data_IF_343630971606
#
_entry.id   IF_343630971606
#
_cell.length_a   1.000
_cell.length_b   1.000
_cell.length_c   1.000
_cell.angle_alpha   90.00
_cell.angle_beta   90.00
_cell.angle_gamma   90.00
#
_symmetry.space_group_name_H-M   'P 1'
#
loop_
_entity.id
_entity.type
_entity.pdbx_description
1 polymer ?
#
# COMPACT_ATOMS: atom_id res chain seq x y z
N UNK A 1 -19.63 17.72 -10.67
CA UNK A 1 -18.79 19.55 -9.55
C UNK A 1 -18.22 18.47 -8.64
N UNK A 2 -17.14 19.24 -8.15
CA UNK A 2 -16.29 18.78 -7.26
C UNK A 2 -16.46 20.12 -6.30
N UNK A 3 -17.24 19.37 -5.04
CA UNK A 3 -17.06 20.24 -4.02
C UNK A 3 -15.77 20.21 -2.98
N UNK A 4 -15.66 22.05 -3.01
CA UNK A 4 -14.18 22.14 -1.77
C UNK A 4 -14.91 22.76 -0.92
N UNK A 5 -14.46 21.25 0.24
CA UNK A 5 -14.95 21.21 2.06
C UNK A 5 -13.43 22.08 2.46
N UNK A 6 -13.89 23.06 3.11
CA UNK A 6 -12.14 23.38 4.03
C UNK A 6 -12.14 22.71 5.37
N UNK A 7 -11.61 21.05 4.80
CA UNK A 7 -10.91 20.09 5.88
C UNK A 7 -9.47 20.29 5.59
N UNK A 8 -9.17 19.89 6.97
CA UNK A 8 -7.73 19.66 6.83
C UNK A 8 -7.25 18.47 5.72
N UNK A 9 -6.28 18.85 5.13
CA UNK A 9 -5.82 18.00 3.90
C UNK A 9 -5.53 16.56 4.07
N UNK A 10 -5.07 16.49 5.16
CA UNK A 10 -5.01 14.93 5.91
C UNK A 10 -5.80 14.54 6.95
N UNK A 11 -6.43 13.45 6.88
CA UNK A 11 -7.45 13.18 7.84
C UNK A 11 -6.71 11.75 8.63
N UNK A 12 -6.95 11.59 9.87
CA UNK A 12 -6.49 9.93 10.50
C UNK A 12 -7.77 9.19 10.27
N UNK A 13 -7.57 7.83 9.73
CA UNK A 13 -8.97 7.09 10.04
C UNK A 13 -8.02 5.93 11.01
N UNK A 14 -8.99 5.17 11.61
CA UNK A 14 -8.69 3.77 11.82
C UNK A 14 -8.15 2.65 11.34
N UNK A 15 -7.54 2.03 11.50
CA UNK A 15 -6.27 1.24 10.86
C UNK A 15 -7.59 -0.19 10.95
N UNK A 16 -8.60 -0.34 10.16
CA UNK A 16 -9.94 -1.47 10.04
C UNK A 16 -10.71 -0.88 11.64
N UNK A 17 -10.96 -1.96 12.03
CA UNK A 17 -11.51 -1.99 13.77
C UNK A 17 -10.40 -1.66 14.59
N UNK A 18 -9.00 -1.55 14.57
CA UNK A 18 -8.22 -1.72 15.40
C UNK A 18 -7.98 -0.27 15.92
N UNK A 19 -7.42 0.24 17.07
CA UNK A 19 -7.25 1.62 17.75
C UNK A 19 -6.16 2.63 17.27
N UNK A 20 -4.91 1.86 16.19
CA UNK A 20 -4.19 2.39 15.77
C UNK A 20 -4.62 3.45 15.05
N UNK A 21 -4.31 4.95 14.44
CA UNK A 21 -4.92 5.91 13.69
C UNK A 21 -3.66 6.18 12.68
N UNK A 22 -4.12 5.91 11.26
CA UNK A 22 -3.56 6.77 10.21
C UNK A 22 -3.82 7.36 9.08
N UNK A 23 -3.13 8.41 8.93
CA UNK A 23 -2.93 9.02 7.74
C UNK A 23 -4.20 8.40 6.36
N UNK A 24 -5.11 9.26 6.34
CA UNK A 24 -5.84 8.55 4.82
C UNK A 24 -5.16 8.61 3.79
N UNK A 25 -3.68 8.94 3.80
CA UNK A 25 -3.02 8.81 2.58
C UNK A 25 -1.32 7.41 3.38
N UNK A 26 -1.25 7.13 2.66
CA UNK A 26 0.02 6.21 2.72
C UNK A 26 1.35 6.82 2.16
N UNK A 27 2.53 6.87 2.63
CA UNK A 27 3.51 6.57 2.16
C UNK A 27 4.61 5.93 1.83
N UNK A 28 4.16 5.24 0.84
CA UNK A 28 5.17 4.07 0.29
C UNK A 28 6.66 4.49 -0.80
N UNK A 29 7.73 3.77 0.20
CA UNK A 29 8.62 4.11 -0.14
C UNK A 29 9.98 3.27 -1.24
N UNK A 30 9.15 2.50 -1.86
CA UNK A 30 9.44 1.63 -2.92
C UNK A 30 10.49 2.26 -4.18
N UNK A 31 10.45 3.57 -3.88
CA UNK A 31 11.27 4.39 -5.26
C UNK A 31 12.80 5.05 -4.15
N UNK A 32 12.56 4.78 -3.34
CA UNK A 32 13.93 5.46 -1.89
C UNK A 32 14.94 4.28 -2.18
N UNK A 33 16.27 5.14 -2.76
CA UNK A 33 17.22 4.93 -3.14
C UNK A 33 17.76 4.09 -4.04
N UNK A 34 16.41 4.10 -5.21
CA UNK A 34 16.50 3.94 -6.66
C UNK A 34 16.46 4.96 -7.54
N UNK A 35 14.72 5.23 -7.57
CA UNK A 35 14.07 6.52 -8.52
C UNK A 35 14.28 7.54 -8.20
N UNK A 36 14.72 7.87 -6.37
CA UNK A 36 14.62 8.93 -5.80
C UNK A 36 16.05 8.38 -4.87
N UNK A 37 16.92 9.28 -5.01
CA UNK A 37 18.17 9.39 -4.17
C UNK A 37 17.68 9.65 -2.69
N UNK A 38 19.01 9.54 -1.78
CA UNK A 38 18.51 9.62 -0.28
C UNK A 38 18.42 11.18 0.32
N UNK A 39 19.28 12.42 -0.17
CA UNK A 39 18.54 13.44 -0.15
C UNK A 39 16.73 13.60 -0.21
N UNK A 40 16.73 13.68 -1.53
CA UNK A 40 15.10 13.72 -1.44
C UNK A 40 14.62 12.82 -1.35
N UNK A 41 14.90 11.61 -0.95
CA UNK A 41 13.79 10.65 -0.12
C UNK A 41 14.01 11.32 1.21
N UNK A 42 15.04 11.77 2.05
CA UNK A 42 14.70 12.33 3.58
C UNK A 42 13.53 13.98 3.76
N UNK A 43 14.02 14.58 2.49
CA UNK A 43 13.39 16.09 2.17
C UNK A 43 11.64 15.16 1.95
N UNK A 44 10.99 14.06 0.88
CA UNK A 44 9.71 13.62 1.02
C UNK A 44 8.94 13.24 2.33
N UNK A 45 10.25 12.75 3.04
CA UNK A 45 9.64 11.57 4.37
C UNK A 45 9.26 12.97 5.73
N UNK A 46 10.66 14.12 5.44
CA UNK A 46 10.13 15.20 6.56
C UNK A 46 8.90 15.86 6.45
N UNK A 47 8.68 15.94 4.51
CA UNK A 47 7.52 16.95 3.98
C UNK A 47 6.48 16.04 4.46
N UNK A 48 6.24 14.54 4.55
CA UNK A 48 5.56 13.79 4.70
C UNK A 48 4.86 13.77 5.92
N UNK A 49 5.21 14.37 7.27
CA UNK A 49 5.16 14.35 8.49
C UNK A 49 5.14 15.86 8.72
N UNK A 50 5.27 17.19 8.08
CA UNK A 50 4.81 18.14 8.47
C UNK A 50 3.53 18.36 7.76
N UNK A 51 3.28 17.39 6.46
CA UNK A 51 1.80 17.37 5.76
C UNK A 51 0.67 16.49 6.54
N UNK A 52 1.11 16.25 7.91
CA UNK A 52 0.72 15.17 8.36
C UNK A 52 0.10 13.20 8.37
N UNK A 53 0.99 13.22 7.17
CA UNK A 53 1.03 11.95 6.74
C UNK A 53 1.99 11.14 7.43
N UNK A 54 1.32 9.89 8.73
CA UNK A 54 2.20 9.50 9.29
C UNK A 54 2.42 8.16 9.22
N UNK A 55 1.73 7.39 8.19
CA UNK A 55 1.69 6.32 7.85
C UNK A 55 2.54 5.65 6.65
N UNK A 56 3.73 5.14 6.84
CA UNK A 56 4.98 4.90 5.57
C UNK A 56 4.62 3.17 5.64
N UNK A 57 4.50 2.61 4.84
CA UNK A 57 4.50 1.43 3.96
C UNK A 57 6.37 0.95 3.30
N UNK A 58 6.79 0.30 3.81
CA UNK A 58 8.29 -0.34 2.85
C UNK A 58 8.16 -1.93 2.68
N UNK A 59 9.00 -2.87 2.42
CA UNK A 59 9.29 -3.99 2.51
C UNK A 59 10.86 -4.35 2.24
N UNK A 60 10.57 -6.06 3.16
CA UNK A 60 12.13 -6.10 3.38
C UNK A 60 13.25 -6.32 2.04
N UNK A 61 12.33 -6.57 0.52
CA UNK A 61 12.96 -6.67 -0.71
C UNK A 61 13.16 -5.72 -1.45
N UNK A 62 12.77 -3.94 -1.00
CA UNK A 62 12.66 -2.74 -1.79
C UNK A 62 14.12 -2.33 -1.31
N UNK A 63 15.01 -1.95 -2.98
CA UNK A 63 16.39 -2.30 -3.18
C UNK A 63 16.44 -1.90 -4.76
N UNK A 64 15.50 -1.71 -5.62
CA UNK A 64 15.97 -1.91 -6.85
C UNK A 64 16.73 -1.00 -7.54
N UNK A 65 18.05 -1.80 -7.74
CA UNK A 65 18.97 -1.05 -8.08
C UNK A 65 19.79 -0.85 -7.41
N UNK A 66 20.07 -0.81 -6.53
CA UNK A 66 21.04 -1.64 -5.60
C UNK A 66 20.81 -2.55 -5.00
N UNK A 67 20.34 -2.94 -3.60
CA UNK A 67 20.15 -4.18 -3.45
C UNK A 67 19.12 -4.35 -2.48
N UNK A 68 18.23 -5.73 -2.37
CA UNK A 68 17.37 -5.78 -1.74
C UNK A 68 17.77 -5.45 -0.06
N UNK A 69 16.50 -4.64 0.11
CA UNK A 69 16.40 -4.19 1.56
C UNK A 69 16.99 -2.76 2.20
N UNK A 70 17.96 -2.27 0.87
CA UNK A 70 18.43 -0.96 0.94
C UNK A 70 17.51 0.17 1.28
N UNK A 71 16.08 -0.07 0.68
CA UNK A 71 14.89 0.95 1.10
C UNK A 71 14.91 1.04 2.52
N UNK A 72 14.69 -0.16 3.10
CA UNK A 72 14.74 -0.50 4.73
C UNK A 72 16.27 0.29 5.33
N UNK A 73 17.28 0.23 5.10
CA UNK A 73 18.41 0.64 5.37
C UNK A 73 18.29 2.54 5.28
N UNK A 74 17.76 2.98 4.12
CA UNK A 74 17.48 4.61 4.07
C UNK A 74 16.29 4.62 5.12
N UNK A 75 15.73 4.24 5.70
CA UNK A 75 14.82 4.49 6.27
C UNK A 75 15.10 4.95 8.08
N UNK A 76 16.27 3.54 7.95
CA UNK A 76 17.00 3.56 9.30
C UNK A 76 18.23 4.66 9.39
N UNK A 77 18.34 5.03 8.53
CA UNK A 77 19.41 6.20 8.77
C UNK A 77 18.57 7.49 8.77
N UNK A 78 17.61 7.70 7.89
CA UNK A 78 16.84 8.67 8.74
C UNK A 78 16.61 8.55 9.84
N UNK A 79 15.66 7.84 10.37
CA UNK A 79 15.18 7.84 11.68
C UNK A 79 16.16 7.85 12.91
N UNK A 80 17.55 7.83 12.80
CA UNK A 80 18.79 7.66 13.10
C UNK A 80 18.83 8.91 13.27
N UNK A 81 18.38 10.36 12.53
CA UNK A 81 18.53 11.59 13.00
C UNK A 81 17.94 12.00 13.96
N UNK A 82 17.26 10.94 14.46
CA UNK A 82 16.18 11.77 15.92
C UNK A 82 15.27 12.65 15.78
N UNK A 83 15.17 13.36 16.38
CA UNK A 83 14.13 14.16 16.39
C UNK A 83 12.52 13.65 16.33
N UNK A 84 12.33 12.86 16.96
CA UNK A 84 10.83 12.11 17.42
C UNK A 84 10.48 11.12 16.11
N UNK A 85 11.19 11.30 14.80
CA UNK A 85 11.00 10.34 13.45
C UNK A 85 9.79 9.15 13.71
N UNK A 86 10.81 8.42 14.58
CA UNK A 86 10.46 6.93 14.43
C UNK A 86 9.13 7.07 15.09
N UNK A 87 9.24 7.83 16.15
CA UNK A 87 7.69 7.62 17.20
C UNK A 87 6.27 8.14 16.31
N UNK A 88 6.98 9.41 15.37
CA UNK A 88 6.02 9.74 14.47
C UNK A 88 4.96 9.24 13.57
N UNK A 89 5.56 8.28 13.39
CA UNK A 89 5.36 7.09 12.16
C UNK A 89 5.34 5.54 12.66
N UNK A 90 3.79 5.50 11.90
CA UNK A 90 3.21 4.05 11.80
C UNK A 90 3.74 3.19 10.48
N UNK A 91 4.84 2.60 11.13
CA UNK A 91 5.88 1.94 9.84
C UNK A 91 4.97 0.66 9.66
N UNK A 92 5.01 0.17 8.35
CA UNK A 92 4.88 -1.28 7.86
C UNK A 92 6.60 -1.47 7.12
N UNK A 93 6.26 -2.79 7.14
CA UNK A 93 6.93 -3.74 6.54
C UNK A 93 6.31 -5.09 5.96
N UNK A 94 7.38 -5.87 5.23
CA UNK A 94 6.96 -7.01 4.49
C UNK A 94 8.16 -8.01 4.57
N UNK A 95 7.26 -9.77 4.92
CA UNK A 95 7.85 -10.43 5.01
C UNK A 95 7.37 -11.42 3.58
N UNK A 96 7.98 -12.17 3.07
CA UNK A 96 7.80 -13.42 1.92
C UNK A 96 8.90 -13.82 1.22
N UNK A 97 9.40 -12.86 0.46
CA UNK A 97 10.70 -13.24 -0.46
C UNK A 97 11.58 -13.10 -0.01
N UNK A 98 13.12 -13.84 -0.47
CA UNK A 98 13.97 -14.14 0.24
C UNK A 98 15.03 -13.15 0.07
N UNK A 99 15.60 -12.32 0.80
CA UNK A 99 16.46 -10.92 0.79
C UNK A 99 17.89 -11.41 0.06
N UNK A 100 18.44 -11.18 -0.70
CA UNK A 100 19.57 -11.30 -1.41
C UNK A 100 20.63 -9.67 -1.29
N UNK A 101 21.53 -10.18 -0.42
CA UNK A 101 22.48 -8.85 -0.70
C UNK A 101 23.84 -9.32 -0.80
N UNK A 102 24.87 -8.78 -1.85
CA UNK A 102 26.27 -9.34 -2.21
C UNK A 102 26.92 -9.51 -1.30
N UNK A 103 27.24 -8.74 -0.12
CA UNK A 103 28.60 -8.87 0.89
C UNK A 103 27.70 -9.63 1.88
N UNK A 104 26.78 -10.12 2.37
CA UNK A 104 26.75 -11.33 2.95
C UNK A 104 25.64 -12.72 2.12
N UNK A 105 26.26 -13.55 3.24
CA UNK A 105 25.17 -14.62 3.47
C UNK A 105 24.02 -14.32 3.11
N UNK A 106 23.03 -15.00 2.30
CA UNK A 106 21.36 -15.36 2.51
C UNK A 106 21.46 -14.81 3.99
N UNK A 107 20.92 -13.75 4.49
CA UNK A 107 20.31 -13.19 5.78
C UNK A 107 18.96 -14.12 6.34
N UNK A 108 18.76 -14.70 5.53
CA UNK A 108 17.81 -15.54 5.46
C UNK A 108 17.10 -16.79 4.55
N UNK A 109 16.85 -17.83 5.03
CA UNK A 109 16.59 -18.64 3.85
C UNK A 109 16.07 -18.82 2.45
N UNK A 110 17.37 -19.00 1.64
CA UNK A 110 17.30 -18.39 0.12
C UNK A 110 16.62 -18.96 -0.78
N UNK A 111 16.38 -19.98 -0.36
CA UNK A 111 15.58 -21.41 -1.20
C UNK A 111 14.16 -21.26 -1.49
N UNK A 112 13.65 -20.04 -1.32
CA UNK A 112 12.49 -20.02 -1.93
C UNK A 112 11.70 -18.47 -0.88
N UNK A 113 9.98 -18.57 -1.47
CA UNK A 113 9.27 -17.74 -1.15
C UNK A 113 8.19 -18.38 0.08
N UNK A 114 8.28 -17.38 1.16
CA UNK A 114 7.67 -18.92 2.08
C UNK A 114 7.14 -17.47 3.56
N UNK A 115 6.64 -18.30 4.27
CA UNK A 115 5.82 -18.22 5.30
C UNK A 115 6.26 -19.15 6.40
N UNK A 116 7.11 -19.43 6.66
CA UNK A 116 7.92 -20.36 8.26
C UNK A 116 7.67 -19.48 9.12
N UNK A 117 7.76 -20.17 10.45
CA UNK A 117 8.23 -19.25 11.34
C UNK A 117 9.29 -18.84 11.86
N UNK A 118 10.34 -19.62 11.04
CA UNK A 118 11.87 -19.35 11.24
C UNK A 118 12.12 -18.22 10.35
N UNK A 119 11.40 -18.08 8.91
CA UNK A 119 11.23 -17.07 7.66
C UNK A 119 10.74 -15.89 8.63
N UNK A 120 9.72 -16.02 8.75
CA UNK A 120 9.01 -14.64 9.41
C UNK A 120 9.68 -14.40 10.64
N UNK A 121 10.46 -15.09 11.74
CA UNK A 121 11.09 -14.13 12.88
C UNK A 121 12.37 -13.72 12.22
N UNK A 122 13.50 -14.62 11.29
CA UNK A 122 14.85 -13.54 10.55
C UNK A 122 14.12 -12.53 10.14
N UNK A 123 12.78 -12.58 9.39
CA UNK A 123 12.51 -11.37 8.45
C UNK A 123 12.30 -10.24 9.44
N UNK A 124 12.19 -10.06 10.32
CA UNK A 124 11.65 -9.56 11.63
C UNK A 124 12.86 -8.76 12.08
N UNK A 125 13.79 -9.77 12.84
CA UNK A 125 15.19 -9.50 13.32
C UNK A 125 15.75 -8.52 12.30
N UNK A 126 16.08 -8.91 10.88
CA UNK A 126 16.97 -8.35 9.77
C UNK A 126 16.29 -7.05 9.36
N UNK A 127 14.62 -6.83 9.42
CA UNK A 127 14.60 -5.77 9.25
C UNK A 127 14.20 -4.99 10.17
N UNK A 128 14.37 -5.11 11.50
CA UNK A 128 14.27 -4.16 12.82
C UNK A 128 15.67 -3.40 13.06
N UNK A 129 16.71 -4.31 12.16
CA UNK A 129 18.24 -4.33 12.33
C UNK A 129 18.05 -3.47 11.28
N UNK A 130 18.02 -3.11 10.60
CA UNK A 130 17.83 -2.16 8.97
C UNK A 130 17.54 -1.17 9.14
N UNK A 131 16.11 -1.12 9.73
CA UNK A 131 15.33 0.42 9.96
C UNK A 131 15.80 0.81 11.67
N UNK A 132 17.00 0.30 11.84
CA UNK A 132 17.16 0.81 13.24
C UNK A 132 16.31 1.41 14.52
N UNK A 133 15.24 0.14 14.28
CA UNK A 133 14.13 0.23 15.47
C UNK A 133 14.02 -0.97 16.48
N UNK A 134 13.40 -0.89 17.36
CA UNK A 134 13.32 -1.88 18.05
C UNK A 134 11.81 -2.61 17.94
N UNK A 135 10.83 -1.67 17.21
CA UNK A 135 10.00 -2.30 16.67
C UNK A 135 9.09 -2.23 15.21
N UNK A 136 7.94 -3.21 14.97
CA UNK A 136 7.25 -2.97 13.62
C UNK A 136 6.09 -2.29 13.65
N UNK A 137 5.58 -1.05 13.21
CA UNK A 137 4.14 -1.13 13.47
C UNK A 137 2.94 -2.02 13.22
N UNK A 138 3.47 -2.34 11.91
CA UNK A 138 2.32 -3.45 11.08
C UNK A 138 3.23 -3.96 10.01
N UNK A 139 3.32 -5.30 10.31
CA UNK A 139 4.28 -6.32 9.80
C UNK A 139 3.41 -7.45 8.83
N UNK A 140 3.46 -7.19 7.32
CA UNK A 140 2.63 -7.81 6.38
C UNK A 140 3.29 -9.26 5.90
N UNK A 141 2.52 -9.90 5.59
CA UNK A 141 2.97 -11.15 4.94
C UNK A 141 2.34 -10.62 3.34
N UNK A 142 3.69 -10.33 2.55
CA UNK A 142 4.09 -10.07 1.17
C UNK A 142 2.91 -10.78 0.25
N UNK A 143 3.20 -12.34 0.54
CA UNK A 143 2.33 -13.14 -0.08
C UNK A 143 1.60 -14.12 0.71
N UNK A 144 0.76 -14.72 0.37
CA UNK A 144 0.08 -16.47 0.60
C UNK A 144 0.99 -17.27 0.52
N UNK A 145 1.45 -18.36 1.80
CA UNK A 145 1.85 -19.19 1.56
C UNK A 145 0.90 -20.45 1.63
N UNK A 146 0.24 -20.85 0.91
CA UNK A 146 -0.69 -22.38 0.93
C UNK A 146 -0.51 -23.73 1.85
N UNK A 147 0.85 -23.31 1.11
CA UNK A 147 1.63 -25.11 1.73
C UNK A 147 1.88 -24.46 3.24
N UNK A 148 2.11 -23.70 3.76
CA UNK A 148 2.47 -23.53 5.42
C UNK A 148 1.10 -23.86 6.04
N UNK A 149 1.21 -24.29 7.48
CA UNK A 149 0.18 -24.08 8.13
C UNK A 149 -0.34 -22.93 8.85
N UNK A 150 -1.22 -22.57 8.58
CA UNK A 150 -2.14 -21.30 9.79
C UNK A 150 -1.54 -20.88 10.94
N UNK A 151 -1.47 -22.11 11.43
CA UNK A 151 -0.96 -22.98 12.88
C UNK A 151 0.62 -22.06 13.61
N UNK A 152 1.18 -22.37 12.07
CA UNK A 152 2.54 -21.83 12.19
C UNK A 152 2.92 -20.28 11.96
N UNK A 153 2.43 -20.27 11.09
CA UNK A 153 2.43 -18.94 10.44
C UNK A 153 1.35 -17.72 11.61
N UNK A 154 0.77 -18.12 12.50
CA UNK A 154 0.45 -17.58 13.55
C UNK A 154 0.77 -17.50 14.63
N UNK A 155 1.22 -18.40 14.93
CA UNK A 155 1.99 -18.86 16.00
C UNK A 155 3.22 -18.13 15.45
N UNK A 156 4.41 -17.66 14.81
CA UNK A 156 5.42 -16.57 14.96
C UNK A 156 4.82 -15.55 14.86
N UNK A 157 3.68 -15.02 14.19
CA UNK A 157 3.00 -13.23 14.63
C UNK A 157 3.11 -13.47 15.87
N UNK A 158 2.19 -13.91 16.49
CA UNK A 158 2.11 -13.75 17.95
C UNK A 158 3.12 -13.73 18.85
N UNK A 159 3.99 -14.64 18.83
CA UNK A 159 5.44 -14.47 19.11
C UNK A 159 6.53 -13.64 19.24
N UNK A 160 6.19 -13.00 18.01
CA UNK A 160 7.20 -11.54 17.20
C UNK A 160 6.35 -10.05 18.07
N UNK A 161 4.93 -10.69 18.65
CA UNK A 161 3.94 -9.16 19.41
C UNK A 161 4.21 -9.49 20.61
N UNK A 162 4.11 -10.87 21.42
CA UNK A 162 4.54 -11.10 22.72
C UNK A 162 6.07 -10.39 23.17
N UNK A 163 6.69 -10.28 22.31
CA UNK A 163 8.41 -9.94 22.33
C UNK A 163 8.10 -8.42 21.72
N UNK A 164 7.07 -7.74 21.85
CA UNK A 164 6.75 -6.58 21.30
C UNK A 164 7.97 -5.90 20.47
N UNK A 165 8.23 -6.87 19.40
CA UNK A 165 8.81 -6.43 18.26
C UNK A 165 7.65 -6.61 16.59
N UNK A 166 6.44 -6.29 17.35
CA UNK A 166 5.76 -5.99 15.91
C UNK A 166 4.40 -5.80 17.05
N UNK A 167 3.67 -4.86 16.47
CA UNK A 167 1.97 -4.35 16.89
C UNK A 167 1.26 -5.04 16.15
N UNK A 168 0.82 -4.72 15.00
CA UNK A 168 0.09 -5.23 14.33
C UNK A 168 0.39 -6.28 13.13
N UNK A 169 -0.52 -7.16 12.94
CA UNK A 169 0.04 -7.95 11.51
C UNK A 169 -0.90 -8.10 10.48
N UNK A 170 -0.77 -7.53 9.25
CA UNK A 170 -1.28 -7.78 8.07
C UNK A 170 -0.58 -8.71 6.86
N UNK A 171 -1.89 -8.50 6.30
CA UNK A 171 -1.10 -9.28 4.73
C UNK A 171 -1.45 -8.49 3.12
N UNK A 172 -0.88 -9.15 2.44
CA UNK A 172 -0.73 -8.50 0.98
C UNK A 172 -1.37 -9.54 -0.07
N UNK A 173 -1.93 -8.69 -1.00
CA UNK A 173 -1.90 -9.58 -2.16
C UNK A 173 -2.89 -11.10 -1.87
N UNK A 174 -3.90 -10.99 -0.53
CA UNK A 174 -4.45 -12.27 -0.68
C UNK A 174 -6.01 -12.34 -0.82
N UNK A 175 -6.31 -13.87 -1.68
CA UNK A 175 -7.77 -13.82 -1.66
C UNK A 175 -9.19 -13.76 -0.78
N UNK A 176 -9.89 -13.36 -0.75
CA UNK A 176 -11.10 -13.14 -0.04
C UNK A 176 -11.31 -14.04 0.78
N UNK A 177 -10.90 -15.56 0.38
CA UNK A 177 -11.22 -16.85 1.42
C UNK A 177 -9.84 -17.12 2.21
N UNK A 178 -8.72 -16.64 1.61
CA UNK A 178 -7.19 -16.75 2.50
C UNK A 178 -7.33 -15.62 3.53
N UNK A 179 -8.22 -14.40 3.41
CA UNK A 179 -8.27 -13.82 4.78
C UNK A 179 -9.36 -14.25 5.30
N UNK A 180 -10.41 -14.80 4.80
CA UNK A 180 -11.56 -15.62 6.03
C UNK A 180 -11.19 -16.48 6.77
N UNK A 181 -10.10 -17.39 6.15
CA UNK A 181 -9.05 -18.40 6.95
C UNK A 181 -8.14 -17.74 7.57
N UNK A 182 -7.62 -16.91 7.41
CA UNK A 182 -6.39 -16.35 8.32
C UNK A 182 -7.36 -15.63 10.30
N UNK A 183 -8.77 -14.93 9.69
CA UNK A 183 -9.20 -14.12 10.50
C UNK A 183 -9.62 -15.44 11.65
N UNK A 184 -10.34 -16.47 11.00
CA UNK A 184 -11.26 -17.77 11.52
C UNK A 184 -10.19 -18.42 12.23
N UNK A 185 -8.43 -18.55 12.04
CA UNK A 185 -7.52 -19.45 12.59
C UNK A 185 -7.39 -18.59 14.06
N UNK A 186 -6.88 -17.22 13.52
CA UNK A 186 -6.70 -16.64 14.12
C UNK A 186 -7.67 -16.25 15.99
N UNK A 187 -9.07 -16.14 15.65
CA UNK A 187 -10.17 -16.25 16.20
C UNK A 187 -10.36 -17.28 17.31
N UNK A 188 -10.00 -18.16 16.79
CA UNK A 188 -10.09 -19.97 17.30
C UNK A 188 -8.87 -20.17 18.33
N UNK A 189 -7.54 -19.26 18.28
CA UNK A 189 -6.61 -19.09 19.24
C UNK A 189 -6.73 -17.93 20.05
N UNK A 190 -7.69 -16.90 20.26
CA UNK A 190 -7.77 -15.80 20.53
C UNK A 190 -7.00 -14.47 20.21
N UNK A 191 -6.28 -14.95 18.83
CA UNK A 191 -5.21 -13.90 18.85
C UNK A 191 -6.15 -12.30 17.72
N UNK A 192 -5.29 -11.25 18.06
CA UNK A 192 -5.84 -10.35 17.25
C UNK A 192 -6.51 -10.59 15.87
N UNK A 193 -5.39 -11.19 14.99
CA UNK A 193 -5.64 -11.87 13.79
C UNK A 193 -4.66 -10.33 12.55
N UNK A 194 -5.41 -10.38 11.15
CA UNK A 194 -4.93 -9.74 10.54
C UNK A 194 -6.09 -7.91 10.39
N UNK A 195 -4.83 -6.79 10.55
CA UNK A 195 -5.59 -5.77 10.97
C UNK A 195 -5.94 -5.13 9.57
N UNK A 196 -5.27 -5.10 8.68
CA UNK A 196 -5.20 -4.38 7.20
C UNK A 196 -4.89 -5.95 6.07
N UNK A 197 -5.56 -5.63 4.75
CA UNK A 197 -4.75 -6.13 3.89
C UNK A 197 -4.69 -4.98 2.67
N UNK A 198 -3.56 -5.45 1.96
CA UNK A 198 -2.77 -4.55 0.88
C UNK A 198 -2.53 -5.10 -0.17
N UNK A 199 -3.74 -4.62 -1.16
CA UNK A 199 -3.93 -5.22 -2.52
C UNK A 199 -3.80 -4.15 -3.70
N UNK A 200 -3.82 -4.89 -5.07
CA UNK A 200 -4.00 -3.64 -5.94
C UNK A 200 -5.33 -3.56 -5.77
N UNK A 201 -5.21 -1.95 -6.19
CA UNK A 201 -6.98 -1.48 -6.43
C UNK A 201 -6.73 -0.28 -6.85
N UNK A 202 -7.27 0.50 -8.16
CA UNK A 202 -7.41 1.74 -8.98
C UNK A 202 -8.33 1.23 -10.12
N UNK A 203 -9.41 2.77 -10.23
CA UNK A 203 -9.82 2.25 -11.55
C UNK A 203 -9.85 1.52 -12.51
N UNK A 204 -8.41 1.37 -13.12
CA UNK A 204 -8.49 0.41 -14.51
C UNK A 204 -8.26 -1.34 -13.73
N UNK A 205 -8.01 -1.43 -12.61
CA UNK A 205 -8.28 -3.01 -11.78
C UNK A 205 -8.94 -2.92 -10.21
N UNK A 206 -10.38 -3.16 -10.51
CA UNK A 206 -11.19 -3.37 -9.37
C UNK A 206 -11.62 -4.88 -9.04
N UNK A 207 -10.81 -5.87 -9.25
CA UNK A 207 -11.23 -7.16 -9.36
C UNK A 207 -11.53 -7.64 -7.53
N UNK A 208 -10.78 -6.77 -6.90
CA UNK A 208 -10.79 -6.69 -5.63
C UNK A 208 -12.27 -6.74 -4.63
N UNK A 209 -13.38 -6.00 -5.89
CA UNK A 209 -14.47 -5.96 -5.38
C UNK A 209 -15.09 -7.00 -5.15
N UNK A 210 -15.21 -8.19 -5.74
CA UNK A 210 -15.77 -9.63 -5.47
C UNK A 210 -15.92 -9.89 -4.32
N UNK A 211 -14.57 -10.32 -3.49
CA UNK A 211 -14.37 -10.67 -2.84
C UNK A 211 -13.36 -10.29 -0.94
N UNK A 212 -12.41 -9.62 -1.95
CA UNK A 212 -11.17 -8.82 -0.99
C UNK A 212 -11.71 -7.81 -0.03
N UNK A 213 -12.82 -6.84 -0.90
CA UNK A 213 -13.26 -5.99 0.01
C UNK A 213 -14.70 -6.09 0.94
N UNK A 214 -15.39 -6.96 0.42
CA UNK A 214 -16.08 -7.75 1.00
C UNK A 214 -15.81 -8.33 2.64
N UNK A 215 -14.79 -9.56 2.25
CA UNK A 215 -14.23 -10.01 2.96
C UNK A 215 -13.46 -8.81 3.92
N UNK A 216 -12.84 -7.77 3.91
CA UNK A 216 -12.00 -6.70 4.83
C UNK A 216 -13.15 -6.02 5.78
N UNK A 217 -14.56 -6.06 4.73
CA UNK A 217 -15.62 -5.24 5.89
C UNK A 217 -16.23 -6.16 6.62
N UNK A 218 -16.31 -7.58 6.36
CA UNK A 218 -17.14 -8.39 7.27
C UNK A 218 -16.02 -8.80 8.42
N UNK A 219 -14.63 -8.95 8.35
CA UNK A 219 -13.77 -8.88 9.54
C UNK A 219 -13.02 -7.91 10.07
N UNK A 220 -13.30 -6.50 9.45
CA UNK A 220 -13.08 -5.39 9.94
C UNK A 220 -11.52 -4.97 9.79
N UNK A 221 -11.14 -5.49 8.29
CA UNK A 221 -9.63 -5.35 8.04
C UNK A 221 -9.72 -3.60 7.36
N UNK A 222 -8.46 -2.88 7.45
CA UNK A 222 -7.96 -1.65 6.72
C UNK A 222 -7.50 -2.34 5.40
N UNK A 223 -8.25 -1.67 4.69
CA UNK A 223 -7.71 -1.64 3.04
C UNK A 223 -6.59 -0.65 2.74
N UNK A 224 -5.49 -0.97 2.13
CA UNK A 224 -4.21 -0.70 1.98
C UNK A 224 -4.26 -0.39 0.06
N UNK A 225 -4.70 0.38 -0.54
CA UNK A 225 -4.20 -0.26 -2.09
C UNK A 225 -2.96 0.28 -2.65
N UNK A 226 -2.54 -0.37 -3.35
CA UNK A 226 -0.97 0.02 -3.91
C UNK A 226 -1.24 -0.19 -5.26
N UNK A 227 -0.54 0.84 -5.84
CA UNK A 227 -0.32 0.91 -7.28
C UNK A 227 -1.63 1.97 -7.80
N UNK A 228 -1.97 3.05 -6.48
CA UNK A 228 -3.12 3.75 -6.88
C UNK A 228 -3.60 4.64 -8.12
N UNK A 229 -2.07 4.59 -9.28
CA UNK A 229 -2.12 5.46 -10.67
C UNK A 229 -2.05 4.06 -11.60
N UNK A 230 -2.17 2.83 -11.51
CA UNK A 230 -1.75 1.98 -12.37
C UNK A 230 -0.25 1.89 -12.93
N UNK A 231 0.64 1.57 -11.68
CA UNK A 231 2.00 2.81 -12.34
C UNK A 231 2.39 3.83 -13.07
N UNK A 232 1.40 4.67 -13.44
CA UNK A 232 1.46 5.63 -13.70
C UNK A 232 0.18 6.25 -15.22
N UNK A 233 0.04 5.06 -15.47
CA UNK A 233 -1.47 4.90 -16.73
C UNK A 233 -2.12 6.09 -16.17
N UNK A 234 -2.88 6.74 -14.89
CA UNK A 234 -3.54 7.30 -14.41
C UNK A 234 -3.39 8.43 -14.54
N UNK A 235 -2.10 8.69 -14.70
CA UNK A 235 -1.31 9.99 -14.02
C UNK A 235 -1.65 10.90 -15.05
N UNK A 236 -2.07 11.24 -16.30
CA UNK A 236 -2.25 12.09 -17.46
C UNK A 236 -1.07 11.57 -18.49
N UNK A 237 -0.77 10.60 -18.85
CA UNK A 237 -0.09 10.21 -20.01
C UNK A 237 -0.58 10.40 -21.56
N UNK A 238 -1.68 10.74 -21.68
CA UNK A 238 -1.65 11.79 -22.78
C UNK A 238 -1.40 13.22 -23.31
N UNK A 239 -0.98 14.04 -21.75
CA UNK A 239 -0.77 15.12 -21.45
C UNK A 239 1.03 16.00 -21.76
N UNK A 240 1.30 14.96 -22.30
CA UNK A 240 2.55 14.93 -22.96
C UNK A 240 4.16 15.16 -22.13
N UNK A 241 3.50 14.84 -20.57
CA UNK A 241 4.86 15.10 -19.22
C UNK A 241 5.48 13.50 -19.60
N UNK A 242 6.31 13.31 -20.50
CA UNK A 242 7.01 11.66 -20.25
C UNK A 242 8.25 12.08 -19.42
N UNK A 243 8.13 10.84 -18.52
CA UNK A 243 8.85 11.01 -17.43
C UNK A 243 8.82 9.49 -16.64
N UNK A 244 9.91 8.75 -16.21
CA UNK A 244 10.14 7.97 -15.72
C UNK A 244 9.60 6.70 -16.47
N UNK A 245 8.61 5.67 -15.60
CA UNK A 245 7.93 4.54 -16.43
C UNK A 245 6.97 4.83 -17.46
N UNK A 246 6.66 6.39 -17.47
CA UNK A 246 5.61 6.33 -19.06
C UNK A 246 6.44 6.49 -20.33
N UNK A 247 8.04 6.07 -20.32
CA UNK A 247 8.54 5.96 -21.13
C UNK A 247 8.95 4.05 -21.55
N UNK A 248 8.80 3.62 -20.67
CA UNK A 248 9.63 2.16 -20.94
C UNK A 248 7.81 1.57 -22.00
N UNK A 249 8.96 0.56 -22.75
CA UNK A 249 7.57 0.29 -24.00
C UNK A 249 6.29 -0.92 -23.32
N UNK A 250 7.09 -1.22 -21.96
CA UNK A 250 5.42 -2.11 -21.94
C UNK A 250 4.25 -0.90 -21.39
N UNK A 251 4.87 0.16 -20.53
CA UNK A 251 3.55 1.49 -20.41
C UNK A 251 3.41 1.77 -22.27
N UNK A 252 3.93 2.09 -22.53
CA UNK A 252 3.33 2.25 -24.02
C UNK A 252 2.47 1.63 -24.55
N UNK A 253 2.68 0.16 -24.44
CA UNK A 253 2.10 -1.15 -24.84
C UNK A 253 0.54 -1.30 -24.05
N UNK A 254 0.35 -0.84 -22.86
CA UNK A 254 -0.96 -0.36 -21.93
C UNK A 254 -1.27 0.52 -22.41
N UNK A 255 -0.77 2.06 -22.30
CA UNK A 255 -1.30 3.08 -23.26
C UNK A 255 -2.36 2.91 -24.12
N UNK A 256 -1.77 1.90 -25.26
CA UNK A 256 -1.89 1.98 -26.34
C UNK A 256 -3.50 0.94 -26.29
N UNK A 257 -3.36 -0.30 -25.17
CA UNK A 257 -4.37 -1.34 -25.23
C UNK A 257 -5.34 -0.44 -24.59
N UNK A 258 -5.45 0.38 -23.29
CA UNK A 258 -6.21 1.35 -22.80
C UNK A 258 -6.74 2.67 -23.45
N UNK A 259 -6.44 3.01 -24.71
CA UNK A 259 -6.08 4.62 -24.70
C UNK A 259 -7.52 5.11 -25.09
N UNK A 260 -8.75 4.48 -25.35
CA UNK A 260 -10.45 4.82 -25.02
C UNK A 260 -9.82 5.37 -23.87
N UNK A 261 -10.17 4.50 -23.33
CA UNK A 261 -10.83 4.67 -21.91
C UNK A 261 -9.64 5.99 -21.11
N UNK A 262 -8.06 5.75 -21.46
CA UNK A 262 -7.39 7.08 -20.93
C UNK A 262 -8.04 8.27 -21.24
N UNK A 263 -8.22 8.33 -22.82
CA UNK A 263 -8.81 9.66 -23.37
C UNK A 263 -10.35 9.93 -22.62
N UNK A 264 -10.95 9.12 -22.48
CA UNK A 264 -11.99 9.89 -22.04
C UNK A 264 -11.80 9.72 -20.36
N UNK A 265 -10.93 9.16 -19.76
CA UNK A 265 -10.90 9.93 -18.13
C UNK A 265 -10.16 11.34 -18.29
N UNK A 266 -9.08 11.36 -19.07
CA UNK A 266 -8.75 12.59 -19.31
C UNK A 266 -9.39 13.89 -19.46
N UNK A 267 -9.85 13.64 -20.05
CA UNK A 267 -11.06 14.53 -20.48
C UNK A 267 -12.13 14.84 -19.94
N UNK A 268 -12.42 13.99 -18.71
CA UNK A 268 -13.51 13.99 -17.74
C UNK A 268 -12.80 15.01 -16.87
N UNK A 269 -11.19 14.22 -16.63
CA UNK A 269 -10.38 15.21 -15.36
C UNK A 269 -10.38 16.64 -15.79
N UNK A 270 -9.80 17.14 -17.17
CA UNK A 270 -9.96 18.48 -17.69
C UNK A 270 -11.58 18.99 -17.57
N UNK A 271 -12.64 18.83 -17.26
CA UNK A 271 -13.61 19.10 -17.38
C UNK A 271 -14.06 19.19 -15.81
N UNK A 272 -13.39 18.42 -14.82
CA UNK A 272 -13.79 18.75 -13.30
C UNK A 272 -12.68 19.90 -12.74
N UNK A 273 -11.28 20.16 -13.89
CA UNK A 273 -10.32 21.27 -13.40
C UNK A 273 -9.57 20.38 -12.56
N UNK A 274 -9.21 19.37 -12.57
CA UNK A 274 -8.11 18.70 -11.83
C UNK A 274 -7.21 17.46 -12.53
N UNK A 275 -6.11 17.33 -11.50
CA UNK A 275 -5.42 16.25 -12.84
C UNK A 275 -6.06 14.97 -12.40
N UNK A 276 -5.63 13.84 -13.53
CA UNK A 276 -5.99 12.58 -13.90
C UNK A 276 -5.17 12.10 -12.36
N UNK A 277 -4.52 12.20 -12.10
CA UNK A 277 -3.92 11.62 -10.69
C UNK A 277 -4.54 11.87 -9.30
N UNK A 278 -4.69 13.35 -9.14
CA UNK A 278 -5.81 13.43 -8.42
C UNK A 278 -7.37 12.60 -8.19
N UNK A 279 -7.93 12.94 -9.21
CA UNK A 279 -8.63 11.93 -9.61
C UNK A 279 -9.03 10.36 -9.28
N UNK A 280 -7.60 10.09 -9.57
CA UNK A 280 -7.66 8.64 -9.66
C UNK A 280 -7.38 8.27 -7.84
N UNK A 281 -6.79 9.24 -6.66
CA UNK A 281 -6.61 8.90 -5.58
C UNK A 281 -7.96 9.54 -5.10
N UNK A 282 -8.64 10.15 -5.48
CA UNK A 282 -10.28 10.83 -4.58
C UNK A 282 -10.89 9.93 -4.97
N UNK A 283 -10.89 8.87 -5.84
CA UNK A 283 -11.92 7.89 -6.21
C UNK A 283 -11.78 6.94 -5.59
N UNK A 284 -10.36 6.75 -4.70
CA UNK A 284 -10.08 5.67 -3.74
C UNK A 284 -10.57 5.93 -2.54
N UNK A 285 -10.07 7.20 -1.90
CA UNK A 285 -10.57 7.97 -0.81
C UNK A 285 -12.28 7.80 -0.71
N UNK A 286 -12.93 7.94 -1.59
CA UNK A 286 -14.52 7.87 -1.82
C UNK A 286 -14.71 6.92 -1.31
N UNK A 287 -14.05 5.82 -1.73
CA UNK A 287 -14.22 3.88 -0.90
C UNK A 287 -14.69 4.13 0.42
N UNK A 288 -15.58 3.70 1.32
CA UNK A 288 -15.57 3.83 2.86
C UNK A 288 -14.97 2.08 3.04
N UNK A 289 -14.75 1.71 2.18
CA UNK A 289 -13.59 0.36 2.43
C UNK A 289 -12.14 0.57 2.22
N UNK A 290 -11.86 1.49 1.82
CA UNK A 290 -10.23 2.04 2.12
C UNK A 290 -9.62 3.11 2.65
N UNK A 291 -8.52 2.51 3.97
CA UNK A 291 -8.16 3.19 4.65
C UNK A 291 -7.32 4.13 4.32
N UNK A 292 -6.15 4.07 3.42
CA UNK A 292 -4.97 4.65 3.04
C UNK A 292 -4.77 3.66 1.53
N UNK A 293 -4.79 4.72 0.27
CA UNK A 293 -3.86 4.24 -0.89
C UNK A 293 -2.59 4.72 -0.39
N UNK A 294 -1.64 4.04 -1.05
CA UNK A 294 -0.16 3.69 -1.43
C UNK A 294 0.32 5.24 -2.22
N UNK A 295 0.83 5.94 -2.06
CA UNK A 295 1.22 7.02 -2.51
C UNK A 295 2.84 6.89 -3.02
N UNK A 296 3.58 6.69 -4.14
CA UNK A 296 4.48 6.35 -4.49
C UNK A 296 5.87 8.00 -4.95
N UNK A 297 5.48 9.44 -4.21
CA UNK A 297 6.35 10.52 -4.86
C UNK A 297 7.65 9.85 -5.19
N UNK A 298 8.25 10.79 -6.38
CA UNK A 298 9.70 10.49 -6.44
C UNK A 298 10.37 11.95 -6.20
N UNK A 299 9.60 13.15 -5.77
CA UNK A 299 10.03 14.12 -4.97
C UNK A 299 8.92 14.99 -4.78
N UNK A 300 9.26 15.66 -3.90
CA UNK A 300 8.67 16.66 -2.97
C UNK A 300 7.29 17.47 -3.49
N UNK A 301 7.75 17.71 -4.75
CA UNK A 301 6.36 18.10 -5.19
C UNK A 301 5.80 17.23 -5.77
N UNK A 302 5.48 16.30 -6.08
CA UNK A 302 4.57 15.03 -6.31
C UNK A 302 4.09 14.51 -4.99
N UNK A 303 4.94 14.75 -3.83
CA UNK A 303 4.23 14.42 -2.76
C UNK A 303 2.67 15.54 -2.15
N UNK A 304 3.36 17.03 -2.84
CA UNK A 304 2.30 18.12 -2.28
C UNK A 304 1.32 18.06 -3.62
N UNK A 305 1.45 17.48 -4.80
CA UNK A 305 0.09 17.36 -5.64
C UNK A 305 -0.35 16.32 -5.34
N UNK A 306 0.10 15.21 -4.52
CA UNK A 306 -1.01 13.89 -4.12
C UNK A 306 -2.19 14.75 -3.00
N UNK A 307 -1.50 15.39 -2.24
CA UNK A 307 -1.94 15.82 -1.08
C UNK A 307 -3.60 16.49 -1.54
N UNK A 308 -3.54 17.19 -3.28
CA UNK A 308 -4.98 17.78 -3.85
C UNK A 308 -6.13 16.28 -3.48
N UNK A 309 -5.67 15.28 -3.39
CA UNK A 309 -6.85 13.99 -3.40
C UNK A 309 -7.51 14.25 -2.36
N UNK A 310 -6.91 14.85 -1.70
CA UNK A 310 -8.00 14.78 0.13
C UNK A 310 -8.98 15.72 -0.02
N UNK A 311 -8.66 17.11 -0.78
CA UNK A 311 -9.66 17.89 -0.66
C UNK A 311 -10.41 17.87 -1.70
N UNK A 312 -10.75 16.77 -2.71
CA UNK A 312 -11.65 16.40 -3.51
C UNK A 312 -12.58 16.12 -3.06
N UNK A 313 -13.48 16.41 -3.45
CA UNK A 313 -14.75 15.19 -2.83
C UNK A 313 -15.78 14.93 -4.17
N UNK A 314 -15.89 13.67 -4.74
CA UNK A 314 -16.49 13.09 -6.38
C UNK A 314 -17.84 13.22 -5.82
N UNK A 315 -18.97 13.90 -6.45
CA UNK A 315 -20.05 13.96 -6.64
C UNK A 315 -20.56 12.37 -7.42
N UNK A 316 -21.42 11.92 -6.80
CA UNK A 316 -22.00 10.76 -7.43
C UNK A 316 -22.08 10.22 -9.18
N UNK A 317 -22.85 11.74 -9.60
CA UNK A 317 -22.44 11.92 -10.65
C UNK A 317 -21.49 11.59 -11.57
N UNK A 318 -20.13 12.01 -10.91
CA UNK A 318 -18.88 12.18 -11.45
C UNK A 318 -18.07 10.57 -11.03
N UNK A 319 -19.18 9.59 -10.18
CA UNK A 319 -19.01 8.30 -9.77
C UNK A 319 -19.05 7.17 -10.79
N UNK A 320 -20.19 8.20 -11.28
CA UNK A 320 -20.99 6.94 -12.34
C UNK A 320 -20.57 7.00 -14.04
N UNK A 321 -19.89 8.97 -13.98
CA UNK A 321 -18.97 8.44 -15.28
C UNK A 321 -17.83 7.62 -15.32
N UNK A 322 -16.82 7.52 -14.33
CA UNK A 322 -15.82 6.47 -13.98
C UNK A 322 -16.27 5.60 -14.17
N UNK A 323 -16.87 5.15 -13.77
CA UNK A 323 -18.12 3.58 -13.62
C UNK A 323 -18.11 2.70 -14.87
N UNK A 324 -18.57 4.16 -15.78
CA UNK A 324 -19.20 4.13 -17.02
C UNK A 324 -17.80 3.88 -18.54
N UNK A 325 -16.35 4.20 -17.96
CA UNK A 325 -15.42 4.53 -18.33
C UNK A 325 -14.72 3.24 -17.90
N UNK A 326 -14.47 2.71 -16.39
CA UNK A 326 -14.13 1.61 -15.75
C UNK A 326 -14.71 1.14 -14.92
N UNK A 327 -15.91 0.01 -16.27
CA UNK A 327 -16.49 -0.84 -15.11
C UNK A 327 -15.68 -1.41 -14.33
N UNK A 328 -16.17 -1.79 -13.29
CA UNK A 328 -15.94 -2.53 -12.13
C UNK A 328 -16.70 -4.23 -12.23
N UNK A 329 -16.68 -4.99 -11.77
CA UNK A 329 -16.81 -7.08 -11.84
C UNK A 329 -18.28 -6.73 -11.50
N UNK A 330 -19.30 -5.38 -11.60
CA UNK A 330 -20.57 -5.17 -11.53
C UNK A 330 -20.78 -5.76 -10.16
N UNK A 331 -20.24 -5.87 -8.77
CA UNK A 331 -20.68 -5.96 -7.37
C UNK A 331 -19.85 -6.86 -6.92
N UNK A 332 -20.38 -7.21 -5.36
CA UNK A 332 -19.69 -8.44 -5.22
C UNK A 332 -20.00 -9.82 -5.45
N UNK A 333 -19.13 -11.08 -5.72
CA UNK A 333 -19.37 -12.14 -6.01
C UNK A 333 -21.16 -12.60 -6.01
N UNK A 334 -21.61 -13.38 -6.27
CA UNK A 334 -23.02 -13.77 -6.29
C UNK A 334 -22.98 -14.49 -4.95
N UNK A 335 -23.64 -14.48 -4.57
CA UNK A 335 -24.42 -15.37 -3.18
C UNK A 335 -24.92 -17.09 -3.49
N UNK A 336 -25.02 -16.94 -5.18
CA UNK A 336 -25.19 -18.52 -5.68
C UNK A 336 -24.56 -18.40 -6.95
N UNK A 337 -23.95 -19.42 -7.32
CA UNK A 337 -23.36 -19.33 -8.95
C UNK A 337 -24.51 -20.30 -9.59
N UNK A 338 -25.36 -20.99 -9.23
CA UNK A 338 -26.39 -21.83 -9.90
C UNK A 338 -28.24 -21.45 -10.02
N UNK A 339 -28.05 -20.06 -9.96
CA UNK A 339 -29.85 -19.65 -10.34
C UNK A 339 -29.90 -19.18 -11.79
#
# INVERSE_FOLDING_TARGET
MVVRENTMAIQNRRLGKHGVMVSNLCLGTMNFGWKTDEKESFAIMDRALELGINFFDTADTYGWGGEEGDTELLLGRWFALGGGRRDAVVLATKVYNPVKRKENRPEVNTDGRYLSAYKIRKGAEASLKRLKTDHIDLYQMHHIDRDCPWDEILQAFDHLGAQGKIVYTGSSNFAGWDIATACQEAGKRGFMGLSSEQSIYHLNNRTIELEVIPACRHYGLGLIPWSPLAGGLLGGVLQGVQDGRRLSDDMKKEIAKHRTKIEKYEALCAKLGESPSTIALAWLLANPAVTAPIIGPRTVKQLDESIRATEVTLSESTLKKLDAIFPGPGGEAPKAYSW
#
